data_IF_708657699608
#
_entry.id   IF_708657699608
#
_cell.length_a   1.000
_cell.length_b   1.000
_cell.length_c   1.000
_cell.angle_alpha   90.00
_cell.angle_beta   90.00
_cell.angle_gamma   90.00
#
_symmetry.space_group_name_H-M   'P 1'
#
loop_
_entity.id
_entity.type
_entity.pdbx_description
1 polymer ?
#
# COMPACT_ATOMS: atom_id res chain seq x y z
N UNK A 1 1.31 -19.33 3.22
CA UNK A 1 0.27 -18.83 3.26
C UNK A 1 0.77 -17.96 1.85
N UNK A 2 -0.47 -18.15 1.05
CA UNK A 2 -0.27 -17.63 -0.11
C UNK A 2 -0.98 -16.17 -0.11
N UNK A 3 0.12 -15.83 -1.15
CA UNK A 3 0.01 -14.00 -1.42
C UNK A 3 -1.17 -13.08 -1.80
N UNK A 4 -2.13 -14.13 -2.52
CA UNK A 4 -3.50 -13.65 -2.78
C UNK A 4 -4.28 -13.45 -1.58
N UNK A 5 -4.05 -14.77 -0.38
CA UNK A 5 -4.95 -14.57 0.65
C UNK A 5 -4.27 -13.42 2.08
N UNK A 6 -3.51 -12.87 1.96
CA UNK A 6 -2.71 -11.72 2.52
C UNK A 6 -3.55 -10.45 1.67
N UNK A 7 -3.27 -10.62 0.24
CA UNK A 7 -4.19 -9.40 0.11
C UNK A 7 -5.48 -8.98 -0.06
N UNK A 8 -5.99 -10.16 -0.05
CA UNK A 8 -7.65 -10.14 -0.35
C UNK A 8 -8.12 -10.01 1.66
N UNK A 9 -7.59 -10.60 2.23
CA UNK A 9 -7.74 -10.05 3.32
C UNK A 9 -8.07 -8.62 3.99
N UNK A 10 -9.70 -8.32 4.52
CA UNK A 10 -9.54 -7.07 5.27
C UNK A 10 -8.28 -6.76 6.24
N UNK A 11 -7.75 -5.63 6.17
CA UNK A 11 -7.57 -4.55 7.50
C UNK A 11 -7.82 -3.38 7.78
N UNK A 12 -7.90 -3.19 8.88
CA UNK A 12 -8.24 -1.97 9.52
C UNK A 12 -7.24 -0.99 9.96
N UNK A 13 -7.45 0.81 9.33
CA UNK A 13 -6.47 1.02 9.57
C UNK A 13 -6.36 1.83 11.12
N UNK A 14 -5.02 1.42 11.86
CA UNK A 14 -4.64 2.12 13.26
C UNK A 14 -4.55 3.22 13.03
N UNK A 15 -3.47 3.96 12.37
CA UNK A 15 -2.82 4.66 12.18
C UNK A 15 -2.32 5.74 10.59
N UNK A 16 -2.50 6.71 10.50
CA UNK A 16 -2.40 7.09 9.10
C UNK A 16 -1.60 8.71 9.14
N UNK A 17 -0.44 8.31 8.30
CA UNK A 17 0.49 9.46 8.29
C UNK A 17 0.04 10.98 7.50
N UNK A 18 -0.87 10.77 6.79
CA UNK A 18 -0.94 12.01 6.28
C UNK A 18 -0.07 11.57 4.53
N UNK A 19 -0.38 12.52 4.02
CA UNK A 19 0.30 13.04 2.73
C UNK A 19 1.36 13.60 3.41
N UNK A 20 2.94 13.22 3.05
CA UNK A 20 4.00 14.08 3.17
C UNK A 20 4.83 14.10 2.06
N UNK A 21 6.13 14.86 2.19
CA UNK A 21 6.96 15.39 1.96
C UNK A 21 8.18 14.48 2.22
N UNK A 22 9.39 14.90 1.26
CA UNK A 22 11.08 14.87 1.82
C UNK A 22 11.19 13.44 2.72
N UNK A 23 11.74 13.16 3.75
CA UNK A 23 12.63 12.19 4.13
C UNK A 23 11.34 10.68 4.63
N UNK A 24 11.60 9.37 4.29
CA UNK A 24 10.51 8.54 4.81
C UNK A 24 11.85 7.88 5.98
N UNK A 25 11.30 8.13 7.18
CA UNK A 25 11.24 7.00 8.29
C UNK A 25 11.41 5.76 7.97
N UNK A 26 12.11 4.63 8.36
CA UNK A 26 12.34 2.92 8.48
C UNK A 26 11.23 2.94 9.00
N UNK A 27 10.39 3.24 10.23
CA UNK A 27 9.30 2.77 10.85
C UNK A 27 7.74 3.16 10.04
N UNK A 28 8.08 4.01 9.03
CA UNK A 28 6.75 4.02 7.71
C UNK A 28 7.27 2.82 6.31
N UNK A 29 8.01 2.74 6.22
CA UNK A 29 8.19 1.97 5.48
C UNK A 29 9.69 0.78 5.88
N UNK A 30 9.66 -0.27 6.33
CA UNK A 30 10.81 -0.88 7.56
C UNK A 30 11.47 -1.55 6.47
N UNK A 31 10.72 -1.90 4.69
CA UNK A 31 11.92 -2.83 4.19
C UNK A 31 13.33 -1.94 3.62
N UNK A 32 13.11 -0.58 4.01
CA UNK A 32 14.07 0.27 3.82
C UNK A 32 15.08 0.09 5.32
N UNK A 33 15.59 -0.12 5.39
CA UNK A 33 16.56 -0.50 6.80
C UNK A 33 17.13 0.92 7.08
N UNK A 34 16.73 1.77 6.15
CA UNK A 34 17.51 3.36 6.52
C UNK A 34 16.34 4.25 5.43
N UNK A 35 16.66 5.22 6.62
CA UNK A 35 15.52 6.59 6.10
C UNK A 35 16.04 6.61 4.71
N UNK A 36 15.04 7.12 3.54
CA UNK A 36 15.31 7.02 2.56
C UNK A 36 14.81 8.64 2.07
N UNK A 37 15.63 9.68 1.46
CA UNK A 37 15.01 10.88 1.72
C UNK A 37 14.38 10.70 -0.60
N UNK A 38 13.10 11.40 -0.11
CA UNK A 38 12.48 11.24 -1.80
C UNK A 38 13.25 12.55 -2.37
N UNK A 39 13.28 12.28 -3.70
CA UNK A 39 13.98 13.24 -4.55
C UNK A 39 12.60 14.68 -4.91
N UNK A 40 12.81 15.88 -5.30
CA UNK A 40 11.81 16.64 -5.53
C UNK A 40 10.79 16.60 -6.12
N UNK A 41 9.92 16.87 -5.57
CA UNK A 41 8.20 16.51 -6.46
C UNK A 41 7.55 15.07 -6.16
N UNK A 42 8.33 14.72 -5.24
CA UNK A 42 7.79 13.04 -4.51
C UNK A 42 6.98 13.44 -3.06
N UNK A 43 6.16 12.54 -3.02
CA UNK A 43 5.25 12.87 -1.75
C UNK A 43 5.15 10.83 -1.53
N UNK A 44 4.44 11.04 -0.35
CA UNK A 44 4.65 9.43 0.40
C UNK A 44 3.51 9.93 1.79
N UNK A 45 2.85 8.66 1.76
CA UNK A 45 1.90 8.21 2.87
C UNK A 45 1.93 6.91 3.35
N UNK A 46 1.49 6.57 4.52
CA UNK A 46 1.74 5.11 5.38
C UNK A 46 0.82 5.00 6.14
N UNK A 47 -0.27 3.91 6.57
CA UNK A 47 -0.90 3.73 7.11
C UNK A 47 -0.37 2.35 8.03
N UNK A 48 -0.43 2.66 9.14
CA UNK A 48 -0.18 0.82 9.95
C UNK A 48 -1.75 0.33 10.04
N UNK A 49 -1.53 -1.04 9.96
CA UNK A 49 -3.02 -1.77 9.71
C UNK A 49 -2.81 -3.07 10.34
N UNK A 50 -3.94 -3.24 11.31
CA UNK A 50 -3.86 -4.80 11.64
C UNK A 50 -5.03 -5.35 10.91
N UNK A 51 -4.97 -6.64 11.03
CA UNK A 51 -5.82 -7.56 10.88
C UNK A 51 -6.23 -9.08 11.34
N UNK A 52 -7.02 -9.66 11.49
CA UNK A 52 -7.76 -11.14 12.21
C UNK A 52 -6.81 -12.22 11.72
N UNK A 53 -5.48 -12.32 11.12
CA UNK A 53 -4.53 -12.83 11.08
C UNK A 53 -3.60 -12.92 12.23
N UNK A 54 -3.63 -11.89 12.63
CA UNK A 54 -2.80 -11.50 14.33
C UNK A 54 -1.48 -10.85 13.47
N UNK A 55 -1.22 -10.70 12.00
CA UNK A 55 -0.16 -10.26 11.42
C UNK A 55 -0.11 -8.54 11.39
N UNK A 56 0.75 -7.37 12.32
CA UNK A 56 1.39 -6.26 11.49
C UNK A 56 0.89 -5.91 9.97
N UNK A 57 0.46 -4.97 9.47
CA UNK A 57 0.83 -4.85 8.05
C UNK A 57 1.13 -2.87 8.00
N UNK A 58 1.62 -2.81 6.95
CA UNK A 58 1.41 -1.59 6.33
C UNK A 58 1.54 -1.38 5.07
N UNK A 59 0.45 0.02 4.54
CA UNK A 59 0.42 0.27 3.71
C UNK A 59 1.30 1.49 3.54
N UNK A 60 2.34 1.50 2.05
CA UNK A 60 3.02 2.22 2.01
C UNK A 60 2.79 2.94 0.71
N UNK A 61 2.69 4.36 0.40
CA UNK A 61 2.61 4.96 -0.67
C UNK A 61 3.54 6.09 -1.37
N UNK A 62 4.04 6.02 -2.80
CA UNK A 62 4.67 7.16 -3.17
C UNK A 62 4.27 7.29 -4.23
N UNK A 63 4.07 8.78 -4.63
CA UNK A 63 3.99 9.39 -6.09
C UNK A 63 4.56 10.40 -6.05
N UNK A 64 4.45 10.45 -7.81
CA UNK A 64 5.18 11.99 -7.92
C UNK A 64 4.19 12.80 -8.97
N UNK A 65 3.20 13.26 -8.44
CA UNK A 65 2.20 13.45 -9.66
C UNK A 65 2.10 14.35 -10.59
N UNK A 66 3.39 15.08 -10.56
CA UNK A 66 3.95 16.04 -11.95
C UNK A 66 4.56 15.15 -12.93
N UNK A 67 4.58 13.99 -12.60
CA UNK A 67 5.03 13.08 -13.57
C UNK A 67 4.41 11.75 -13.64
N UNK A 68 2.93 11.78 -13.32
CA UNK A 68 1.93 10.79 -13.05
C UNK A 68 2.53 9.14 -12.70
N UNK A 69 3.55 9.77 -11.89
CA UNK A 69 3.83 8.31 -11.20
C UNK A 69 3.33 7.59 -9.84
N UNK A 70 3.08 6.76 -9.46
CA UNK A 70 2.62 6.25 -8.41
C UNK A 70 2.68 4.91 -7.73
N UNK A 71 3.06 4.26 -7.01
CA UNK A 71 3.32 3.29 -6.32
C UNK A 71 2.54 2.94 -4.69
N UNK A 72 2.12 1.71 -4.57
CA UNK A 72 1.73 1.33 -3.54
C UNK A 72 1.82 0.13 -3.00
N UNK A 73 2.59 -0.09 -1.93
CA UNK A 73 2.95 -1.75 -1.40
C UNK A 73 2.67 -1.72 -0.02
N UNK A 74 2.19 -3.01 -0.08
CA UNK A 74 1.56 -3.86 0.98
C UNK A 74 2.73 -4.63 1.50
N UNK A 75 2.98 -4.32 3.37
CA UNK A 75 4.25 -4.69 3.86
C UNK A 75 3.21 -5.48 4.88
N UNK A 76 4.00 -6.61 5.27
CA UNK A 76 3.69 -7.50 6.27
C UNK A 76 4.54 -8.20 7.46
N UNK A 77 4.59 -7.49 8.69
CA UNK A 77 5.50 -8.07 9.49
C UNK A 77 5.60 -9.94 9.59
N UNK A 78 6.88 -10.47 9.71
CA UNK A 78 7.89 -12.07 9.57
C UNK A 78 8.27 -12.12 11.10
N UNK A 79 8.15 -13.09 11.72
CA UNK A 79 9.38 -13.07 12.87
C UNK A 79 10.81 -12.86 12.24
N UNK A 80 11.07 -12.86 11.01
CA UNK A 80 12.72 -12.32 10.64
C UNK A 80 12.50 -10.71 9.93
N UNK A 81 11.68 -10.00 10.20
CA UNK A 81 11.61 -8.80 9.40
C UNK A 81 10.34 -8.57 8.70
N UNK A 82 10.64 -7.46 7.83
CA UNK A 82 9.19 -6.84 7.57
C UNK A 82 9.60 -7.58 5.70
N UNK A 83 8.20 -8.04 5.06
CA UNK A 83 8.15 -8.44 3.35
C UNK A 83 7.24 -7.51 2.78
N UNK A 84 7.68 -6.85 1.60
CA UNK A 84 6.99 -6.47 0.80
C UNK A 84 5.93 -7.67 -0.30
N UNK A 85 4.96 -8.13 -0.17
CA UNK A 85 3.62 -8.81 -0.43
C UNK A 85 3.17 -8.32 -1.66
N UNK A 86 2.93 -7.37 -2.53
CA UNK A 86 2.57 -7.06 -3.43
C UNK A 86 3.02 -5.52 -3.80
N UNK A 87 2.83 -5.11 -5.08
CA UNK A 87 3.18 -3.83 -5.53
C UNK A 87 1.61 -3.22 -6.40
N UNK A 88 0.98 -1.78 -6.03
CA UNK A 88 0.20 -1.53 -7.25
C UNK A 88 0.76 -0.32 -7.74
N UNK A 89 1.10 -0.26 -9.30
CA UNK A 89 1.30 1.00 -9.95
C UNK A 89 0.64 1.39 -10.58
N UNK A 90 1.00 2.59 -11.48
CA UNK A 90 1.07 3.59 -12.46
C UNK A 90 1.64 4.63 -12.71
N UNK A 91 2.13 4.00 -13.90
CA UNK A 91 2.97 4.97 -14.57
C UNK A 91 2.63 5.95 -15.97
N UNK A 92 2.96 7.00 -16.25
CA UNK A 92 2.35 7.67 -17.37
C UNK A 92 2.31 7.02 -18.58
N UNK A 93 3.48 6.16 -19.33
CA UNK A 93 3.46 4.85 -20.58
C UNK A 93 2.68 3.85 -20.16
N UNK A 94 2.21 3.35 -18.80
CA UNK A 94 1.98 2.14 -18.84
C UNK A 94 0.58 1.86 -18.07
N UNK A 95 -0.43 1.21 -18.16
CA UNK A 95 -1.96 1.41 -18.36
C UNK A 95 -1.51 0.30 -16.23
N UNK A 96 -2.49 0.88 -15.30
CA UNK A 96 -2.59 0.31 -14.08
C UNK A 96 -2.22 -1.19 -14.24
N UNK A 97 -1.02 -1.89 -13.23
CA UNK A 97 -0.87 -2.56 -13.16
C UNK A 97 -1.08 -3.48 -11.37
N UNK A 98 -0.65 -4.24 -10.96
CA UNK A 98 -0.30 -4.52 -9.64
C UNK A 98 1.16 -5.90 -10.42
N UNK A 99 1.85 -5.95 -9.01
CA UNK A 99 2.76 -6.62 -9.04
C UNK A 99 2.63 -7.71 -7.79
N UNK A 100 2.45 -8.75 -7.57
CA UNK A 100 2.05 -9.67 -6.86
C UNK A 100 2.78 -10.80 -7.09
N UNK A 101 3.92 -11.38 -6.15
CA UNK A 101 4.53 -12.86 -6.43
C UNK A 101 3.54 -14.00 -6.37
N UNK A 102 3.43 -14.34 -7.13
CA UNK A 102 2.00 -15.67 -7.19
C UNK A 102 2.82 -16.63 -6.88
N UNK A 103 4.25 -17.14 -7.36
CA UNK A 103 4.97 -18.40 -7.13
C UNK A 103 5.85 -18.15 -5.62
N UNK A 104 6.22 -16.86 -4.85
CA UNK A 104 6.56 -16.72 -3.24
C UNK A 104 5.73 -17.21 -2.18
N UNK A 105 6.52 -17.41 -0.94
CA UNK A 105 5.70 -17.49 0.00
C UNK A 105 4.82 -16.46 0.45
N UNK A 106 5.74 -14.94 0.32
CA UNK A 106 5.84 -13.71 0.91
C UNK A 106 6.53 -13.57 1.88
N UNK A 107 7.73 -14.44 2.34
CA UNK A 107 8.11 -14.28 3.72
C UNK A 107 9.65 -14.13 3.08
N UNK A 108 9.88 -13.23 1.93
CA UNK A 108 11.42 -12.88 1.70
C UNK A 108 11.46 -11.31 2.58
N UNK A 109 12.63 -11.39 3.28
CA UNK A 109 12.85 -10.23 3.80
C UNK A 109 13.65 -8.84 3.45
N UNK A 110 13.41 -7.78 3.82
CA UNK A 110 13.94 -6.62 3.21
C UNK A 110 14.28 -6.01 1.96
N UNK A 111 14.59 -5.58 1.50
CA UNK A 111 15.21 -4.75 0.16
C UNK A 111 15.06 -5.81 -0.86
N UNK A 112 15.40 -6.82 -0.95
CA UNK A 112 15.07 -7.92 -1.80
C UNK A 112 13.77 -8.82 -1.72
N UNK A 113 12.31 -8.22 -1.17
CA UNK A 113 11.54 -8.77 -1.32
C UNK A 113 10.83 -7.80 -2.30
N UNK A 114 11.34 -6.72 -2.66
CA UNK A 114 10.82 -5.92 -4.00
C UNK A 114 11.41 -5.93 -4.89
N UNK A 115 12.16 -6.83 -4.73
CA UNK A 115 12.62 -7.73 -5.96
C UNK A 115 12.09 -8.55 -7.10
N UNK A 116 11.33 -8.87 -8.07
CA UNK A 116 11.06 -9.81 -8.61
C UNK A 116 9.49 -10.38 -8.67
N UNK A 117 8.54 -9.18 -8.20
CA UNK A 117 6.93 -9.25 -8.25
C UNK A 117 6.35 -9.33 -9.49
N UNK A 118 5.67 -10.20 -10.04
CA UNK A 118 5.29 -10.81 -11.24
C UNK A 118 3.85 -9.83 -11.08
N UNK A 119 3.66 -9.16 -12.92
CA UNK A 119 2.70 -8.50 -13.27
C UNK A 119 1.46 -8.97 -12.95
N UNK A 120 0.41 -8.46 -13.18
CA UNK A 120 -0.52 -8.90 -13.14
C UNK A 120 -1.93 -7.83 -13.41
N UNK A 121 -2.53 -7.89 -14.59
CA UNK A 121 -2.55 -8.74 -15.67
C UNK A 121 -1.24 -8.79 -16.17
N UNK A 122 -1.40 -9.36 -17.52
CA UNK A 122 -0.44 -9.50 -18.63
C UNK A 122 -0.43 -8.23 -19.46
N UNK A 123 0.64 -7.62 -19.95
CA UNK A 123 0.65 -6.60 -20.50
C UNK A 123 -0.68 -6.19 -21.77
N UNK A 124 -1.17 -6.99 -22.38
CA UNK A 124 -1.83 -7.53 -23.84
C UNK A 124 -3.46 -7.04 -23.38
N UNK A 125 -3.57 -6.39 -22.00
CA UNK A 125 -5.40 -6.34 -21.70
C UNK A 125 -5.30 -4.81 -21.36
N UNK A 126 -5.67 -3.97 -22.35
CA UNK A 126 -6.63 -3.06 -21.92
C UNK A 126 -6.78 -1.15 -22.88
N UNK A 127 -7.27 -1.06 -23.77
CA UNK A 127 -6.81 0.51 -24.47
C UNK A 127 -8.16 1.01 -23.46
N UNK A 128 -7.74 0.58 -21.77
CA UNK A 128 -8.79 1.66 -20.93
C UNK A 128 -8.13 3.27 -21.14
N UNK A 129 -8.91 4.12 -21.46
CA UNK A 129 -8.25 5.61 -20.78
C UNK A 129 -7.89 5.07 -19.60
N UNK A 130 -6.52 6.00 -18.80
CA UNK A 130 -6.35 6.20 -17.75
C UNK A 130 -6.92 7.30 -17.41
N UNK A 131 -7.33 6.90 -15.75
CA UNK A 131 -7.89 7.80 -14.83
C UNK A 131 -6.87 9.00 -14.14
N UNK A 132 -7.39 9.87 -14.74
CA UNK A 132 -6.37 10.88 -13.94
C UNK A 132 -5.82 11.08 -12.93
N UNK A 133 -5.37 10.59 -12.18
CA UNK A 133 -4.74 10.22 -10.72
C UNK A 133 -4.21 11.48 -9.92
N UNK A 134 -4.99 11.87 -8.89
CA UNK A 134 -4.15 13.05 -7.72
C UNK A 134 -4.16 11.83 -6.79
N UNK A 135 -3.59 12.65 -5.43
CA UNK A 135 -3.10 11.62 -4.35
C UNK A 135 -4.48 11.29 -3.65
N UNK A 136 -5.43 11.36 -3.47
CA UNK A 136 -6.58 10.83 -2.24
C UNK A 136 -7.65 9.46 -3.27
N UNK A 137 -7.33 9.83 -4.54
CA UNK A 137 -8.08 9.02 -5.92
C UNK A 137 -7.12 7.50 -5.59
N UNK A 138 -5.69 7.79 -5.85
CA UNK A 138 -4.89 6.98 -5.72
C UNK A 138 -4.27 6.17 -4.85
N UNK A 139 -4.32 6.90 -3.11
CA UNK A 139 -4.34 6.22 -1.93
C UNK A 139 -6.15 5.44 -1.66
N UNK A 140 -7.00 6.19 -2.24
CA UNK A 140 -8.25 5.25 -1.91
C UNK A 140 -8.32 4.07 -2.81
N UNK A 141 -7.80 4.06 -4.00
CA UNK A 141 -7.30 2.85 -5.02
C UNK A 141 -7.04 1.97 -4.49
N UNK A 142 -5.38 2.73 -3.89
CA UNK A 142 -4.51 1.29 -3.38
C UNK A 142 -5.24 0.67 -2.09
N UNK A 143 -5.86 1.30 -1.23
CA UNK A 143 -7.36 1.01 0.10
C UNK A 143 -8.14 -0.03 -0.76
N UNK A 144 -8.52 0.30 -1.65
CA UNK A 144 -10.06 -0.33 -2.59
C UNK A 144 -9.09 -2.24 -2.40
N UNK A 145 -7.79 -1.75 -3.43
CA UNK A 145 -7.11 -3.42 -4.15
C UNK A 145 -6.76 -3.78 -2.81
N UNK A 146 -6.00 -3.37 -1.87
CA UNK A 146 -5.40 -4.02 -0.44
C UNK A 146 -6.57 -4.66 0.47
N UNK A 147 -8.08 -3.72 0.48
CA UNK A 147 -8.97 -4.75 1.44
C UNK A 147 -8.48 -3.54 2.47
N UNK A 148 -7.98 -2.68 3.06
CA UNK A 148 -7.88 -1.38 3.79
C UNK A 148 -9.01 -0.68 4.26
N UNK A 149 -9.76 -0.50 5.03
CA UNK A 149 -11.07 -0.12 5.80
C UNK A 149 -10.03 1.00 6.45
N UNK A 150 -11.18 2.25 6.86
CA UNK A 150 -11.49 2.95 7.80
C UNK A 150 -12.15 2.36 9.17
N UNK A 151 -12.18 1.86 10.25
CA UNK A 151 -13.23 2.00 10.70
C UNK A 151 -13.51 3.97 11.23
N UNK A 152 -14.50 3.92 9.90
CA UNK A 152 -15.38 5.15 10.98
C UNK A 152 -15.49 4.25 12.01
N UNK A 153 -15.76 4.60 13.27
CA UNK A 153 -16.46 4.09 13.96
C UNK A 153 -18.17 4.73 13.90
N UNK A 154 -18.93 3.95 14.82
CA UNK A 154 -20.12 4.26 14.61
C UNK A 154 -20.71 5.63 14.53
N UNK A 155 -20.93 6.02 13.25
CA UNK A 155 -21.48 7.19 13.18
C UNK A 155 -23.12 7.46 13.90
N UNK A 156 -22.91 8.66 14.60
CA UNK A 156 -23.97 8.66 15.68
C UNK A 156 -23.80 7.70 17.32
N UNK A 157 -22.73 7.95 17.99
CA UNK A 157 -23.48 7.80 19.50
C UNK A 157 -24.58 8.89 19.76
N UNK A 158 -25.84 8.39 19.09
CA UNK A 158 -26.92 9.13 20.01
C UNK A 158 -26.68 8.90 21.10
N UNK A 159 -26.52 10.44 21.38
CA UNK A 159 -26.92 10.60 23.19
C UNK A 159 -27.87 10.05 23.28
N UNK A 160 -27.70 9.06 24.02
CA UNK A 160 -28.57 8.38 25.09
C UNK A 160 -29.01 9.60 26.30
N UNK A 161 -29.77 10.70 25.84
CA UNK A 161 -30.45 11.53 26.93
C UNK A 161 -30.90 10.79 28.15
N UNK A 162 -30.79 10.94 28.75
CA UNK A 162 -30.68 10.45 30.17
C UNK A 162 -31.34 11.47 30.69
N UNK A 163 -32.67 12.24 30.71
CA UNK A 163 -33.39 12.63 31.95
C UNK A 163 -34.85 12.76 31.15
#
# INVERSE_FOLDING_TARGET
MRVRHIILKKKQVLRDTLWKDGLVPPRHCPVLNKSKPLGEGWVWRSAALTCDDGHDYILFVQARPARLNWSARLLVATPKGWSCVARFESHPCEPRHAHADCDRSGQEVGPTSMDTLTRFPASDLMDRPMPSWDRESFWAAAQRFYRVTRDMGPLFEQVADGR
#
